data_IF_703636531153
#
_entry.id   IF_703636531153
#
_cell.length_a   1.000
_cell.length_b   1.000
_cell.length_c   1.000
_cell.angle_alpha   90.00
_cell.angle_beta   90.00
_cell.angle_gamma   90.00
#
_symmetry.space_group_name_H-M   'P 1'
#
loop_
_entity.id
_entity.type
_entity.pdbx_description
1 polymer ?
#
# COMPACT_ATOMS: atom_id res chain seq x y z
N UNK A 1 -20.28 -2.65 35.72
CA UNK A 1 -19.56 -2.36 36.84
C UNK A 1 -17.94 -2.57 36.06
N UNK A 2 -17.34 -1.64 35.28
CA UNK A 2 -16.40 -1.62 34.27
C UNK A 2 -15.31 -0.93 34.10
N UNK A 3 -13.65 -1.61 34.52
CA UNK A 3 -12.75 -1.37 35.39
C UNK A 3 -12.33 -0.77 34.21
N UNK A 4 -12.40 0.82 33.56
CA UNK A 4 -11.00 1.04 33.08
C UNK A 4 -9.76 1.63 33.34
N UNK A 5 -8.48 0.75 32.63
CA UNK A 5 -7.08 0.05 33.46
C UNK A 5 -6.67 1.66 32.20
N UNK A 6 -6.05 2.99 32.95
CA UNK A 6 -6.04 3.71 32.25
C UNK A 6 -4.27 3.68 32.45
N UNK A 7 -3.37 3.81 31.78
CA UNK A 7 -1.99 3.73 31.32
C UNK A 7 -1.66 4.81 30.91
N UNK A 8 -1.14 6.22 31.83
CA UNK A 8 -0.75 7.46 31.77
C UNK A 8 0.83 6.83 32.37
N UNK A 9 1.70 7.18 30.98
CA UNK A 9 3.03 7.05 30.95
C UNK A 9 3.70 8.28 30.60
N UNK A 10 4.28 9.56 31.07
CA UNK A 10 5.26 10.69 30.74
C UNK A 10 6.86 10.26 30.69
N UNK A 11 6.96 11.06 29.70
CA UNK A 11 8.53 11.32 29.92
C UNK A 11 9.29 10.86 28.46
N UNK A 12 10.44 11.75 27.92
CA UNK A 12 11.02 12.93 28.19
C UNK A 12 11.16 13.59 27.15
N UNK A 13 11.67 15.12 27.91
CA UNK A 13 11.94 16.51 26.74
C UNK A 13 13.25 15.46 25.71
N UNK A 14 12.83 15.95 24.40
CA UNK A 14 14.03 15.64 24.04
C UNK A 14 13.99 17.70 23.16
N UNK A 15 14.76 18.32 23.97
CA UNK A 15 15.20 19.89 23.68
C UNK A 15 16.04 19.80 22.44
N UNK A 16 15.83 19.59 21.39
CA UNK A 16 16.48 19.87 19.99
C UNK A 16 17.10 21.03 20.06
N UNK A 17 18.01 21.71 19.85
CA UNK A 17 18.33 22.81 19.93
C UNK A 17 19.05 22.59 18.31
N UNK A 18 18.48 23.62 17.49
CA UNK A 18 18.30 23.95 16.16
C UNK A 18 19.47 24.34 15.70
N UNK A 19 20.78 24.61 15.68
CA UNK A 19 21.72 25.57 14.85
C UNK A 19 20.94 25.86 13.82
N UNK A 20 21.63 27.35 13.37
CA UNK A 20 21.00 27.95 12.35
C UNK A 20 22.51 27.62 11.30
N UNK A 21 22.32 26.69 10.52
CA UNK A 21 23.85 26.39 9.22
C UNK A 21 22.63 27.55 7.99
N UNK A 22 24.23 28.23 7.54
CA UNK A 22 23.70 28.91 6.65
C UNK A 22 23.30 27.99 4.94
N UNK A 23 22.39 28.96 4.48
CA UNK A 23 22.09 27.90 3.15
C UNK A 23 23.38 28.77 2.35
N UNK A 24 23.91 27.92 1.46
CA UNK A 24 25.14 28.12 0.05
C UNK A 24 23.87 28.89 -1.35
N UNK A 25 23.94 30.56 -1.31
CA UNK A 25 23.17 30.42 -2.62
C UNK A 25 24.11 29.87 -3.72
N UNK A 26 23.73 28.78 -4.35
CA UNK A 26 24.19 28.26 -5.62
C UNK A 26 23.18 29.19 -6.65
N UNK A 27 23.57 29.81 -7.58
CA UNK A 27 22.59 30.64 -8.64
C UNK A 27 23.21 29.54 -9.86
N UNK A 28 22.52 28.65 -10.26
CA UNK A 28 22.20 28.39 -11.40
C UNK A 28 21.94 29.08 -12.44
N UNK A 29 22.53 29.74 -13.62
CA UNK A 29 21.87 30.07 -14.78
C UNK A 29 21.66 28.94 -15.70
N UNK A 30 20.91 27.98 -16.02
CA UNK A 30 20.93 27.10 -16.66
C UNK A 30 20.16 28.10 -18.26
N UNK A 31 20.84 28.00 -19.41
CA UNK A 31 20.80 28.29 -20.42
C UNK A 31 19.91 27.68 -21.51
N UNK A 32 19.14 28.52 -21.93
CA UNK A 32 17.91 28.56 -22.73
C UNK A 32 18.44 27.99 -24.35
N UNK A 33 18.04 26.42 -24.71
CA UNK A 33 18.36 26.02 -25.88
C UNK A 33 16.59 26.05 -26.51
N UNK A 34 16.41 26.62 -27.19
CA UNK A 34 15.22 26.54 -28.59
C UNK A 34 15.97 25.72 -29.24
N UNK A 35 14.90 24.14 -29.93
CA UNK A 35 14.98 23.90 -30.78
C UNK A 35 14.77 22.46 -31.02
N UNK A 36 13.58 21.64 -30.79
CA UNK A 36 13.07 20.69 -31.50
C UNK A 36 11.74 20.90 -32.14
N UNK A 37 12.14 20.91 -33.76
CA UNK A 37 11.47 20.24 -34.73
C UNK A 37 9.93 19.61 -34.77
N UNK A 38 9.06 20.18 -35.09
CA UNK A 38 7.70 19.76 -35.04
C UNK A 38 7.82 18.60 -36.44
N UNK A 39 7.46 17.29 -36.54
CA UNK A 39 7.36 16.38 -37.27
C UNK A 39 5.87 15.82 -37.10
N UNK A 40 5.51 16.57 -37.97
CA UNK A 40 3.39 16.32 -38.41
C UNK A 40 4.03 14.86 -38.92
N UNK A 41 3.60 13.83 -38.13
CA UNK A 41 3.04 12.78 -38.71
C UNK A 41 1.66 12.28 -38.60
N UNK A 42 1.07 12.41 -39.89
CA UNK A 42 -0.38 12.68 -40.66
C UNK A 42 -0.60 10.85 -40.70
N UNK A 43 -1.61 10.31 -39.77
CA UNK A 43 -1.66 9.14 -39.04
C UNK A 43 -2.90 9.27 -40.16
N UNK A 44 -3.06 8.42 -41.63
CA UNK A 44 -4.57 7.76 -42.17
C UNK A 44 -5.66 7.58 -41.16
N UNK A 45 -6.93 7.40 -41.39
CA UNK A 45 -7.73 6.97 -40.45
C UNK A 45 -8.18 5.20 -41.00
N UNK A 46 -8.14 4.64 -40.31
CA UNK A 46 -7.97 2.77 -40.00
C UNK A 46 -9.43 2.73 -39.89
N UNK A 47 -10.19 2.82 -40.31
CA UNK A 47 -11.68 1.93 -40.02
C UNK A 47 -11.31 0.23 -39.43
N UNK A 48 -11.35 -0.07 -38.82
CA UNK A 48 -11.59 -1.76 -38.44
C UNK A 48 -12.07 -1.80 -36.98
N UNK A 49 -13.35 -1.99 -36.94
CA UNK A 49 -14.04 -3.17 -36.14
C UNK A 49 -14.74 -2.82 -34.43
N UNK A 50 -15.76 -2.89 -34.51
CA UNK A 50 -16.87 -2.90 -33.42
C UNK A 50 -16.22 -4.57 -32.60
N UNK A 51 -15.37 -4.64 -31.35
CA UNK A 51 -15.95 -5.50 -30.77
C UNK A 51 -17.33 -5.66 -30.16
N UNK A 52 -18.17 -6.64 -30.07
CA UNK A 52 -19.34 -6.90 -29.61
C UNK A 52 -19.03 -7.16 -28.33
N UNK A 53 -19.92 -6.68 -27.43
CA UNK A 53 -20.29 -6.60 -26.10
C UNK A 53 -20.95 -7.80 -25.23
N UNK A 54 -20.04 -8.51 -24.54
CA UNK A 54 -20.60 -10.19 -23.58
C UNK A 54 -20.51 -9.17 -22.72
N UNK A 55 -21.48 -9.30 -22.13
CA UNK A 55 -21.96 -9.26 -20.99
C UNK A 55 -21.18 -9.54 -19.86
N UNK A 56 -20.66 -8.41 -18.29
CA UNK A 56 -20.21 -9.04 -17.14
C UNK A 56 -19.99 -7.79 -16.55
N UNK A 57 -20.43 -6.27 -16.23
CA UNK A 57 -20.46 -5.29 -15.80
C UNK A 57 -20.02 -5.37 -14.51
N UNK A 58 -19.27 -5.74 -13.80
CA UNK A 58 -18.91 -5.32 -12.64
C UNK A 58 -18.28 -3.85 -12.49
N UNK A 59 -18.38 -2.65 -12.47
CA UNK A 59 -18.49 -1.52 -12.62
C UNK A 59 -16.81 -1.02 -11.82
N UNK A 60 -15.80 -1.11 -12.87
CA UNK A 60 -14.55 -0.56 -12.75
C UNK A 60 -14.64 0.33 -13.26
N UNK A 61 -14.83 1.77 -12.67
CA UNK A 61 -14.33 2.91 -13.04
C UNK A 61 -13.04 3.27 -13.82
N UNK A 62 -13.32 2.67 -15.13
CA UNK A 62 -12.12 3.52 -15.82
C UNK A 62 -12.35 5.04 -16.50
N UNK A 63 -11.40 5.70 -16.20
CA UNK A 63 -11.37 7.58 -16.74
C UNK A 63 -11.82 7.45 -17.86
N UNK A 64 -12.95 8.28 -18.40
CA UNK A 64 -13.15 8.53 -19.24
C UNK A 64 -12.09 9.87 -20.35
N UNK A 65 -11.82 9.14 -21.28
CA UNK A 65 -11.51 10.39 -21.96
C UNK A 65 -11.84 11.80 -22.43
N UNK A 66 -13.27 11.56 -22.48
CA UNK A 66 -14.26 13.19 -22.79
C UNK A 66 -14.33 14.06 -22.31
N UNK A 67 -13.12 14.25 -21.13
CA UNK A 67 -12.90 15.53 -20.55
C UNK A 67 -14.30 16.14 -19.22
N UNK A 68 -15.26 15.56 -19.51
CA UNK A 68 -16.44 15.36 -19.08
C UNK A 68 -16.02 14.66 -17.37
N UNK A 69 -15.99 15.86 -16.27
CA UNK A 69 -15.17 14.88 -15.17
C UNK A 69 -16.22 14.12 -14.53
N UNK A 70 -15.56 12.60 -14.07
CA UNK A 70 -16.55 11.73 -14.09
C UNK A 70 -17.71 11.60 -12.55
N UNK A 71 -18.54 11.83 -13.48
CA UNK A 71 -19.77 11.89 -12.26
C UNK A 71 -19.88 11.28 -11.05
N UNK A 72 -18.97 11.51 -10.29
CA UNK A 72 -18.82 10.90 -9.13
C UNK A 72 -20.47 10.59 -8.59
N UNK A 73 -20.80 9.09 -8.40
CA UNK A 73 -21.86 8.54 -8.39
C UNK A 73 -22.49 8.85 -6.72
N UNK A 74 -23.44 9.06 -6.89
CA UNK A 74 -24.03 9.48 -5.41
C UNK A 74 -23.86 8.68 -4.43
N UNK A 75 -23.38 9.09 -3.29
CA UNK A 75 -22.91 8.17 -1.99
C UNK A 75 -24.57 7.14 -1.82
N UNK A 76 -24.17 5.73 -1.73
CA UNK A 76 -25.42 4.58 -1.29
C UNK A 76 -25.33 5.05 0.21
N UNK A 77 -26.87 5.35 0.45
CA UNK A 77 -27.37 5.16 2.02
C UNK A 77 -26.46 4.27 2.34
N UNK A 78 -26.00 4.60 3.70
CA UNK A 78 -25.47 3.41 4.61
C UNK A 78 -24.60 3.06 4.38
N UNK A 79 -23.70 3.20 3.13
CA UNK A 79 -22.31 2.58 3.07
C UNK A 79 -21.05 3.61 3.29
N UNK A 80 -20.04 3.56 4.42
CA UNK A 80 -18.64 4.09 4.54
C UNK A 80 -17.90 4.20 3.55
N UNK A 81 -17.51 5.19 3.16
CA UNK A 81 -16.91 5.81 1.99
C UNK A 81 -15.02 6.02 2.51
N UNK A 82 -14.64 5.30 1.74
CA UNK A 82 -12.91 5.54 2.34
C UNK A 82 -12.23 5.83 1.00
N UNK A 83 -11.59 7.34 1.42
CA UNK A 83 -10.61 7.68 0.05
C UNK A 83 -9.21 6.89 0.70
N UNK A 84 -8.46 6.36 -0.32
CA UNK A 84 -7.53 6.01 0.05
C UNK A 84 -6.44 6.62 -1.50
N UNK A 85 -5.32 7.39 -0.08
CA UNK A 85 -3.82 8.14 -1.12
C UNK A 85 -3.52 6.97 -1.45
N UNK A 86 -2.65 7.09 -2.88
CA UNK A 86 -1.32 6.81 -2.97
C UNK A 86 -0.02 6.37 -1.93
N UNK A 87 0.31 5.15 -1.70
CA UNK A 87 1.00 4.37 -0.51
C UNK A 87 2.19 4.84 -0.80
N UNK A 88 2.85 5.91 -0.12
CA UNK A 88 4.06 6.42 -0.28
C UNK A 88 5.03 4.69 0.39
N UNK A 89 6.23 4.73 -1.12
CA UNK A 89 6.76 3.60 -1.12
C UNK A 89 8.30 4.11 -0.81
N UNK A 90 9.40 3.68 0.69
CA UNK A 90 10.85 3.85 0.80
C UNK A 90 11.20 2.23 0.66
N UNK A 91 10.87 1.91 -0.46
CA UNK A 91 11.50 0.28 -1.20
C UNK A 91 12.71 0.90 -1.93
N UNK A 92 13.71 0.55 -1.99
CA UNK A 92 14.89 0.83 -2.47
C UNK A 92 14.83 1.57 -3.55
N UNK A 93 15.26 2.91 -4.08
CA UNK A 93 15.02 3.39 -5.56
C UNK A 93 14.89 3.50 -6.80
N UNK A 94 15.16 2.15 -7.15
CA UNK A 94 15.48 1.36 -8.36
C UNK A 94 14.30 0.47 -8.80
N UNK A 95 13.26 0.00 -8.14
CA UNK A 95 12.11 -0.85 -7.90
C UNK A 95 11.31 -0.69 -8.64
N UNK A 96 10.86 -1.67 -9.60
CA UNK A 96 9.42 -1.39 -9.79
C UNK A 96 7.79 -1.23 -8.60
N UNK A 97 8.46 -1.50 -7.23
CA UNK A 97 7.67 -1.69 -6.30
C UNK A 97 7.35 -0.13 -5.93
N UNK A 98 8.39 1.41 -6.21
CA UNK A 98 8.13 2.86 -6.19
C UNK A 98 6.59 3.19 -6.61
N UNK A 99 5.91 2.52 -7.43
CA UNK A 99 4.71 3.40 -7.70
C UNK A 99 3.50 3.19 -6.91
N UNK A 100 3.50 2.15 -5.88
CA UNK A 100 2.54 2.22 -4.78
C UNK A 100 0.97 2.06 -5.68
N UNK A 101 0.86 1.60 -6.98
CA UNK A 101 -0.70 1.22 -7.10
C UNK A 101 -0.66 0.21 -7.20
N UNK A 102 -0.04 -1.30 -6.62
CA UNK A 102 -0.05 -2.43 -6.88
C UNK A 102 -0.80 -3.05 -5.17
N UNK A 103 -0.23 -1.79 -4.38
CA UNK A 103 -0.67 -2.09 -3.04
C UNK A 103 -2.57 -1.33 -2.49
N UNK A 104 -2.19 -0.09 -3.74
CA UNK A 104 -3.25 0.55 -3.61
C UNK A 104 -4.58 -0.25 -4.03
N UNK A 105 -4.12 -0.72 -4.99
CA UNK A 105 -5.33 -1.73 -5.76
C UNK A 105 -6.26 -2.96 -5.13
N UNK A 106 -4.89 -3.45 -4.01
CA UNK A 106 -4.72 -4.62 -3.21
C UNK A 106 -5.65 -4.24 -2.58
N UNK A 107 -5.50 -3.01 -1.84
CA UNK A 107 -5.85 -2.23 -0.66
C UNK A 107 -7.47 -1.92 -0.94
N UNK A 108 -7.84 -1.30 -2.19
CA UNK A 108 -9.27 -1.12 -2.50
C UNK A 108 -10.24 -2.17 -2.91
N UNK A 109 -9.25 -3.96 -3.28
CA UNK A 109 -9.84 -4.84 -3.67
C UNK A 109 -10.99 -5.18 -1.95
N UNK A 110 -9.85 -5.35 -1.05
CA UNK A 110 -9.92 -5.86 0.15
C UNK A 110 -10.62 -4.92 0.84
N UNK A 111 -10.84 -3.58 0.73
CA UNK A 111 -11.78 -2.69 1.59
C UNK A 111 -13.04 -2.80 1.20
N UNK A 112 -13.32 -3.24 -0.82
CA UNK A 112 -14.64 -3.22 -1.12
C UNK A 112 -15.51 -4.36 -0.43
N UNK A 113 -16.47 -4.17 0.22
CA UNK A 113 -17.65 -4.88 0.85
C UNK A 113 -18.89 -4.10 0.58
N UNK A 114 -19.79 -5.21 0.93
CA UNK A 114 -21.53 -4.43 0.79
C UNK A 114 -21.79 -2.92 1.58
N UNK A 115 -21.24 -2.41 2.84
CA UNK A 115 -20.98 -1.56 3.74
C UNK A 115 -19.85 -0.61 3.62
N UNK A 116 -18.88 -1.01 2.93
CA UNK A 116 -17.78 -0.03 2.80
C UNK A 116 -17.27 0.08 1.00
N UNK A 117 -16.97 1.53 0.67
CA UNK A 117 -16.56 1.63 -0.78
C UNK A 117 -15.35 2.29 -0.58
N UNK A 118 -14.61 1.82 -0.93
CA UNK A 118 -13.07 2.35 -1.84
C UNK A 118 -12.60 2.71 -2.59
N UNK A 119 -12.61 4.09 -2.74
CA UNK A 119 -12.14 5.30 -3.87
C UNK A 119 -10.40 5.22 -3.57
N UNK A 120 -9.29 5.37 -5.01
CA UNK A 120 -8.63 6.06 -5.04
C UNK A 120 -8.76 7.22 -5.19
N UNK A 121 -7.76 7.85 -4.53
CA UNK A 121 -7.76 9.02 -4.14
C UNK A 121 -6.63 9.73 -5.60
N UNK A 122 -6.50 10.96 -6.05
CA UNK A 122 -5.76 11.32 -7.28
C UNK A 122 -4.33 12.53 -6.48
N UNK A 123 -4.64 12.85 -5.42
CA UNK A 123 -3.97 13.83 -4.50
C UNK A 123 -2.94 12.44 -3.83
N UNK A 124 -1.91 13.25 -4.07
CA UNK A 124 -0.53 12.87 -2.79
C UNK A 124 -0.12 13.11 -1.77
N UNK A 125 -0.54 14.79 -1.93
CA UNK A 125 -0.61 15.39 -0.59
C UNK A 125 -1.79 15.61 0.06
N UNK A 126 -1.66 14.96 1.71
CA UNK A 126 -2.50 14.83 2.47
C UNK A 126 -3.82 15.58 3.00
N UNK A 127 -2.99 17.09 2.50
CA UNK A 127 -4.43 17.83 2.44
C UNK A 127 -5.35 18.58 1.44
N UNK A 128 -4.41 18.32 0.07
CA UNK A 128 -4.88 18.18 -1.22
C UNK A 128 -6.16 16.55 -1.35
N UNK A 129 -5.33 15.59 -0.74
CA UNK A 129 -6.74 14.20 -0.57
C UNK A 129 -7.58 14.26 0.24
N UNK A 130 -7.35 15.31 1.26
CA UNK A 130 -8.52 15.85 2.34
C UNK A 130 -9.73 16.72 1.53
N UNK A 131 -9.47 17.56 0.49
CA UNK A 131 -10.54 17.99 -0.20
C UNK A 131 -10.71 17.47 -1.06
N UNK A 132 -9.76 16.67 -1.91
CA UNK A 132 -10.63 15.54 -3.07
C UNK A 132 -11.36 14.45 -1.89
N UNK A 133 -11.31 13.88 -1.22
CA UNK A 133 -12.21 13.23 -0.34
C UNK A 133 -13.82 14.20 0.23
N UNK A 134 -13.17 14.75 0.01
CA UNK A 134 -14.56 16.06 0.87
C UNK A 134 -15.52 16.36 -0.90
N UNK A 135 -14.72 15.74 -1.63
CA UNK A 135 -15.63 16.40 -3.13
C UNK A 135 -16.21 15.02 -3.70
N UNK A 136 -15.76 14.26 -3.25
CA UNK A 136 -16.02 12.65 -3.18
C UNK A 136 -17.08 12.09 -2.17
N UNK A 137 -17.50 12.87 -1.38
CA UNK A 137 -17.84 12.38 -0.18
C UNK A 137 -17.63 10.95 0.47
N UNK A 138 -16.14 11.13 0.67
CA UNK A 138 -15.58 10.01 1.97
C UNK A 138 -15.55 10.00 2.92
N UNK A 139 -16.23 9.42 3.86
CA UNK A 139 -16.01 9.85 5.32
C UNK A 139 -14.42 9.26 6.16
N UNK A 140 -13.74 8.39 5.30
CA UNK A 140 -12.49 8.64 5.65
C UNK A 140 -11.42 8.43 5.08
N UNK A 141 -10.18 9.06 4.88
CA UNK A 141 -9.25 8.82 4.30
C UNK A 141 -8.14 8.22 5.33
N UNK A 142 -7.17 7.00 4.10
CA UNK A 142 -6.56 6.06 4.27
C UNK A 142 -5.11 6.93 3.61
N UNK A 143 -4.16 6.51 4.59
CA UNK A 143 -2.84 7.05 4.48
C UNK A 143 -2.03 5.67 4.69
N UNK A 144 -1.34 5.13 3.67
CA UNK A 144 -0.33 3.92 4.20
C UNK A 144 0.99 4.51 3.98
N UNK A 145 2.10 4.10 4.56
CA UNK A 145 3.88 4.30 4.30
C UNK A 145 4.03 2.53 4.26
N UNK A 146 5.04 2.98 3.33
CA UNK A 146 5.73 1.43 3.55
C UNK A 146 7.36 1.35 3.49
N UNK A 147 7.89 0.67 4.55
CA UNK A 147 9.77 0.81 4.20
C UNK A 147 10.00 -0.27 4.46
N UNK A 148 10.99 -0.70 3.83
CA UNK A 148 11.93 -2.02 4.00
C UNK A 148 13.46 -1.96 4.70
N UNK A 149 13.25 -2.69 5.51
CA UNK A 149 14.40 -1.96 6.28
C UNK A 149 14.88 -3.78 6.15
N UNK A 150 16.45 -3.93 5.92
CA UNK A 150 17.48 -4.46 5.87
C UNK A 150 17.14 -5.53 7.26
N UNK A 151 16.90 -6.39 7.79
CA UNK A 151 17.14 -6.77 9.03
C UNK A 151 19.11 -6.98 9.41
N UNK A 152 19.31 -5.54 10.22
CA UNK A 152 20.34 -5.78 10.19
C UNK A 152 20.68 -6.74 11.16
N UNK A 153 21.36 -8.09 10.57
CA UNK A 153 22.16 -8.58 11.82
C UNK A 153 22.93 -8.28 12.36
N UNK A 154 23.03 -7.58 13.49
CA UNK A 154 23.75 -7.28 14.49
C UNK A 154 25.08 -8.00 14.70
N UNK A 155 26.07 -7.56 14.28
CA UNK A 155 27.69 -8.44 14.01
C UNK A 155 27.51 -9.64 14.69
N UNK A 156 26.89 -10.76 14.95
CA UNK A 156 27.91 -12.12 15.30
C UNK A 156 29.03 -12.24 14.14
N UNK A 157 28.78 -11.66 13.25
CA UNK A 157 29.79 -12.07 11.99
C UNK A 157 30.94 -11.35 11.60
N UNK A 158 31.48 -10.32 12.44
CA UNK A 158 32.99 -10.08 12.68
C UNK A 158 33.75 -11.27 13.17
N UNK A 159 33.26 -12.59 12.97
CA UNK A 159 34.24 -13.81 13.55
C UNK A 159 34.14 -14.78 12.97
N UNK A 160 32.75 -14.90 11.82
CA UNK A 160 32.36 -16.40 10.90
C UNK A 160 32.91 -15.58 9.69
N UNK A 161 32.90 -14.75 8.98
CA UNK A 161 34.20 -14.57 7.67
C UNK A 161 35.22 -15.84 7.52
N UNK A 162 35.19 -16.23 8.82
CA UNK A 162 36.39 -17.42 9.02
C UNK A 162 35.78 -18.84 8.83
N UNK A 163 34.69 -18.69 8.66
CA UNK A 163 34.00 -19.99 8.64
C UNK A 163 32.95 -20.16 7.32
N UNK A 164 33.89 -19.82 6.50
CA UNK A 164 33.32 -20.18 5.22
C UNK A 164 33.43 -21.83 4.94
N UNK A 165 33.06 -22.54 6.08
CA UNK A 165 33.81 -24.23 5.83
C UNK A 165 32.43 -25.10 6.69
N UNK A 166 31.22 -24.55 6.75
CA UNK A 166 30.10 -25.10 7.35
C UNK A 166 28.73 -25.16 6.07
N UNK A 167 29.76 -25.09 4.70
CA UNK A 167 28.46 -25.54 3.51
C UNK A 167 28.21 -26.78 3.93
N UNK A 168 27.43 -27.58 4.55
CA UNK A 168 27.38 -29.12 4.44
C UNK A 168 26.02 -29.74 5.30
N UNK A 169 25.18 -28.66 5.66
CA UNK A 169 24.15 -29.39 6.65
C UNK A 169 23.07 -29.06 6.84
N UNK A 170 22.14 -28.75 5.50
CA UNK A 170 20.75 -28.13 5.57
C UNK A 170 20.06 -29.51 4.35
N UNK A 171 20.46 -30.22 4.30
CA UNK A 171 19.68 -31.71 3.87
C UNK A 171 19.21 -32.31 4.72
N UNK A 172 18.14 -32.30 5.70
CA UNK A 172 18.10 -33.21 6.36
C UNK A 172 16.82 -32.09 7.37
N UNK A 173 15.78 -32.09 6.51
CA UNK A 173 14.31 -31.33 7.34
C UNK A 173 13.07 -31.91 6.20
N UNK A 174 13.02 -32.88 5.66
CA UNK A 174 11.78 -33.69 5.23
C UNK A 174 11.52 -35.05 6.46
N UNK A 175 10.64 -34.70 7.10
CA UNK A 175 9.63 -35.56 7.59
C UNK A 175 9.64 -35.17 9.23
N UNK A 176 8.73 -34.08 9.49
CA UNK A 176 8.17 -34.28 11.05
C UNK A 176 6.90 -34.39 10.69
N UNK A 177 6.20 -35.98 10.67
CA UNK A 177 4.92 -36.17 10.92
C UNK A 177 4.29 -35.47 12.39
N UNK A 178 2.86 -34.89 12.18
CA UNK A 178 2.16 -34.59 13.36
C UNK A 178 2.73 -33.54 14.35
N UNK A 179 2.60 -32.55 13.95
CA UNK A 179 2.28 -30.77 14.73
C UNK A 179 1.34 -29.95 14.39
N UNK A 180 0.43 -29.78 14.69
CA UNK A 180 -0.27 -28.49 15.47
C UNK A 180 -1.59 -28.18 14.09
N UNK A 181 -2.76 -28.90 14.44
CA UNK A 181 -3.86 -28.13 13.71
C UNK A 181 -4.17 -26.22 14.62
N UNK A 182 -3.36 -25.76 13.94
CA UNK A 182 -4.06 -24.25 14.06
C UNK A 182 -3.14 -22.93 13.39
N UNK A 183 -3.02 -23.55 11.94
CA UNK A 183 -2.68 -22.56 11.17
C UNK A 183 -3.89 -22.62 10.16
N UNK A 184 -5.01 -23.06 10.75
CA UNK A 184 -6.08 -22.87 9.19
C UNK A 184 -7.38 -21.89 9.26
N UNK A 185 -7.01 -21.30 9.84
CA UNK A 185 -8.24 -19.97 9.92
C UNK A 185 -7.94 -18.51 9.44
N UNK A 186 -6.58 -18.88 9.32
CA UNK A 186 -6.01 -17.27 8.38
C UNK A 186 -6.33 -17.55 7.01
N UNK A 187 -5.94 -19.19 6.19
CA UNK A 187 -6.43 -19.40 5.05
C UNK A 187 -7.58 -19.24 4.25
N UNK A 188 -8.74 -19.30 5.10
CA UNK A 188 -9.58 -19.52 4.43
C UNK A 188 -10.36 -18.07 4.01
N UNK A 189 -10.11 -16.78 4.85
CA UNK A 189 -10.79 -15.46 4.19
C UNK A 189 -9.84 -15.36 2.64
N UNK A 190 -8.43 -15.63 2.55
CA UNK A 190 -7.70 -15.81 1.19
C UNK A 190 -8.86 -16.97 -0.07
N UNK A 191 -9.19 -17.70 0.08
CA UNK A 191 -9.98 -18.76 -0.29
C UNK A 191 -10.70 -18.65 -1.05
N UNK A 192 -11.82 -17.20 -0.51
CA UNK A 192 -13.20 -17.40 -0.56
C UNK A 192 -12.78 -16.10 -1.44
N UNK A 193 -12.18 -15.25 -2.02
CA UNK A 193 -11.56 -14.56 -2.76
C UNK A 193 -11.24 -14.73 -4.18
N UNK A 194 -10.86 -16.13 -4.32
CA UNK A 194 -10.46 -16.72 -5.43
C UNK A 194 -11.63 -17.55 -6.05
N UNK A 195 -12.60 -17.68 -5.23
CA UNK A 195 -13.57 -18.32 -6.19
C UNK A 195 -14.77 -17.61 -6.84
N UNK A 196 -14.23 -15.98 -6.51
CA UNK A 196 -15.38 -15.04 -7.31
C UNK A 196 -15.02 -14.44 -8.82
N UNK A 197 -13.96 -14.97 -9.16
CA UNK A 197 -13.19 -14.47 -10.76
C UNK A 197 -12.49 -13.04 -10.51
N UNK A 198 -12.41 -12.22 -9.74
CA UNK A 198 -11.56 -11.31 -8.99
C UNK A 198 -9.95 -11.92 -9.46
N UNK A 199 -9.54 -10.84 -10.44
CA UNK A 199 -7.65 -11.05 -10.29
C UNK A 199 -7.39 -10.87 -9.30
N UNK A 200 -6.52 -12.29 -9.20
CA UNK A 200 -5.60 -13.12 -8.32
C UNK A 200 -4.99 -11.62 -7.85
N UNK A 201 -5.13 -11.24 -6.47
CA UNK A 201 -4.31 -10.24 -5.33
C UNK A 201 -2.54 -10.46 -5.95
N UNK A 202 -2.35 -11.98 -6.48
CA UNK A 202 -1.18 -12.18 -6.62
C UNK A 202 -0.26 -11.56 -7.86
N UNK A 203 -1.41 -11.28 -9.04
CA UNK A 203 -0.52 -10.80 -10.11
C UNK A 203 -0.33 -9.25 -10.59
N UNK A 204 -0.59 -8.56 -9.11
CA UNK A 204 -0.30 -7.59 -9.21
C UNK A 204 1.16 -6.79 -7.97
N UNK A 205 1.20 -7.63 -7.18
CA UNK A 205 2.06 -7.45 -6.08
C UNK A 205 3.32 -7.62 -6.59
N UNK A 206 4.33 -6.57 -6.59
CA UNK A 206 5.48 -7.29 -7.22
C UNK A 206 6.69 -8.47 -6.02
N UNK A 207 7.16 -9.59 -6.62
CA UNK A 207 7.50 -10.67 -6.43
C UNK A 207 9.18 -9.97 -6.01
N UNK A 208 9.60 -9.19 -5.41
CA UNK A 208 11.11 -8.68 -5.51
C UNK A 208 11.34 -8.02 -4.00
N UNK A 209 10.67 -8.46 -2.84
CA UNK A 209 11.25 -8.75 -1.91
C UNK A 209 12.03 -9.17 -1.02
N UNK A 210 13.31 -8.48 -1.21
CA UNK A 210 14.72 -9.03 -0.62
C UNK A 210 14.56 -10.55 0.76
N UNK A 211 14.77 -11.34 0.57
CA UNK A 211 14.95 -12.11 1.31
C UNK A 211 15.24 -11.34 2.86
N UNK A 212 15.13 -12.00 4.03
CA UNK A 212 14.84 -11.64 5.08
C UNK A 212 15.19 -10.16 5.59
N UNK A 213 14.41 -9.11 4.89
CA UNK A 213 14.18 -7.69 5.04
C UNK A 213 12.77 -7.95 5.69
N UNK A 214 12.87 -6.61 7.03
CA UNK A 214 11.74 -6.47 7.36
C UNK A 214 11.01 -5.41 6.70
N UNK A 215 9.39 -6.09 6.18
CA UNK A 215 9.21 -5.10 5.94
C UNK A 215 7.86 -4.15 6.93
N UNK A 216 8.02 -2.62 6.92
CA UNK A 216 7.05 -1.75 8.39
C UNK A 216 6.04 -1.52 7.64
N UNK A 217 5.03 -1.59 7.32
CA UNK A 217 4.07 -0.45 6.92
C UNK A 217 3.20 -0.28 8.47
N UNK A 218 3.32 1.76 8.26
CA UNK A 218 2.20 2.43 9.19
C UNK A 218 1.58 3.05 7.90
N UNK A 219 0.41 2.74 9.05
CA UNK A 219 -1.38 3.26 8.45
C UNK A 219 -1.75 4.43 9.47
N UNK A 220 -2.59 5.21 8.56
CA UNK A 220 -3.87 6.33 9.32
C UNK A 220 -4.52 6.38 8.38
N UNK A 221 -5.71 5.82 9.53
CA UNK A 221 -7.16 6.41 8.87
C UNK A 221 -7.40 8.17 9.60
N UNK A 222 -8.01 8.71 8.86
CA UNK A 222 -8.03 9.92 9.13
C UNK A 222 -9.78 10.09 9.03
N UNK A 223 -10.70 11.16 9.28
CA UNK A 223 -12.58 11.61 9.23
C UNK A 223 -11.82 12.70 8.54
N UNK A 224 -12.79 12.74 7.36
CA UNK A 224 -13.06 14.24 6.76
C UNK A 224 -12.93 15.52 7.37
N UNK A 225 -12.57 15.88 8.54
CA UNK A 225 -11.88 16.90 9.16
C UNK A 225 -11.19 16.48 10.14
N UNK A 226 -9.93 15.79 9.49
CA UNK A 226 -8.84 16.04 9.81
C UNK A 226 -8.80 15.00 11.01
N UNK A 227 -9.48 14.59 11.88
CA UNK A 227 -9.20 14.13 13.48
C UNK A 227 -8.85 12.80 12.73
N UNK A 228 -8.02 12.05 13.17
CA UNK A 228 -7.66 10.59 14.04
C UNK A 228 -7.83 9.36 14.06
N UNK A 229 -8.40 8.69 13.04
CA UNK A 229 -9.36 7.43 14.00
C UNK A 229 -8.77 6.21 14.37
N UNK A 230 -7.67 6.16 13.46
CA UNK A 230 -6.90 4.58 13.43
C UNK A 230 -5.59 5.36 13.03
N UNK A 231 -4.09 4.71 14.03
CA UNK A 231 -3.13 4.43 13.37
C UNK A 231 -2.23 3.56 13.97
N UNK A 232 -1.43 3.09 13.07
CA UNK A 232 -0.40 1.73 13.73
C UNK A 232 0.74 1.52 12.82
N UNK A 233 1.11 0.24 13.28
CA UNK A 233 2.48 0.06 12.54
C UNK A 233 2.59 -1.50 12.47
N UNK A 234 2.10 -2.26 11.58
CA UNK A 234 2.37 -3.41 11.36
C UNK A 234 3.58 -3.90 10.42
N UNK A 235 4.75 -4.91 11.31
CA UNK A 235 5.99 -5.13 10.77
C UNK A 235 5.55 -6.68 10.65
N UNK A 236 6.40 -7.39 9.58
CA UNK A 236 6.53 -8.41 8.98
C UNK A 236 7.59 -8.73 8.48
N UNK A 237 8.53 -9.65 8.92
CA UNK A 237 9.58 -10.45 8.62
C UNK A 237 9.41 -11.33 7.56
N UNK A 238 9.88 -10.89 6.11
CA UNK A 238 10.37 -11.74 4.86
C UNK A 238 11.21 -13.08 5.48
N UNK A 239 10.59 -13.88 5.17
CA UNK A 239 11.14 -15.53 4.84
C UNK A 239 11.83 -15.70 4.00
N UNK A 240 12.20 -16.88 3.18
CA UNK A 240 12.58 -17.27 2.40
C UNK A 240 11.32 -16.88 0.60
N UNK A 241 10.18 -16.82 1.18
CA UNK A 241 8.85 -16.19 0.10
C UNK A 241 8.49 -14.77 0.55
N UNK A 242 8.91 -14.11 -0.55
CA UNK A 242 8.70 -12.46 0.01
C UNK A 242 7.13 -12.21 0.14
N UNK A 243 5.99 -13.02 -0.62
CA UNK A 243 4.86 -12.78 -1.32
C UNK A 243 3.90 -13.08 -0.18
N UNK A 244 4.06 -14.15 0.34
CA UNK A 244 3.53 -14.25 1.93
C UNK A 244 3.14 -13.47 2.92
N UNK A 245 4.32 -12.57 2.83
CA UNK A 245 4.50 -11.36 3.70
C UNK A 245 3.69 -9.80 3.56
N UNK A 246 3.36 -9.79 1.99
CA UNK A 246 2.71 -8.30 2.03
C UNK A 246 1.50 -8.97 1.73
N UNK A 247 0.66 -9.74 1.61
CA UNK A 247 -0.97 -10.10 1.13
C UNK A 247 -1.07 -10.44 3.15
N UNK A 248 -0.39 -11.16 3.94
CA UNK A 248 -0.97 -10.86 5.45
C UNK A 248 -1.10 -9.47 6.08
N UNK A 249 0.20 -8.99 5.24
CA UNK A 249 0.39 -7.62 6.36
C UNK A 249 -0.96 -6.78 5.10
N UNK A 250 -1.31 -6.50 4.33
CA UNK A 250 -2.38 -5.97 3.40
C UNK A 250 -3.77 -6.36 3.83
N UNK A 251 -3.90 -8.05 4.54
CA UNK A 251 -5.20 -8.16 4.57
C UNK A 251 -5.24 -7.98 6.40
N UNK A 252 -4.31 -7.88 7.31
CA UNK A 252 -4.64 -7.58 8.32
C UNK A 252 -5.03 -5.72 8.58
N UNK A 253 -4.19 -4.85 8.38
CA UNK A 253 -4.55 -3.41 8.11
C UNK A 253 -6.02 -3.32 7.50
N UNK A 254 -6.38 -3.33 6.27
CA UNK A 254 -7.81 -3.70 5.54
C UNK A 254 -8.97 -4.13 6.78
N UNK A 255 -8.30 -5.44 7.04
CA UNK A 255 -9.40 -5.97 8.40
C UNK A 255 -9.55 -4.97 9.79
N UNK A 256 -8.51 -4.09 10.18
CA UNK A 256 -8.58 -3.25 11.26
C UNK A 256 -8.84 -2.24 10.50
N UNK A 257 -8.70 -1.26 9.51
CA UNK A 257 -9.60 -0.30 9.15
C UNK A 257 -11.37 -0.42 8.93
N UNK A 258 -11.68 -1.71 8.30
CA UNK A 258 -13.20 -1.67 8.05
C UNK A 258 -13.88 -2.11 9.12
N UNK A 259 -13.11 -2.68 10.66
CA UNK A 259 -13.32 -2.60 12.06
C UNK A 259 -13.15 -1.47 12.81
N UNK A 260 -13.03 -0.22 12.03
CA UNK A 260 -12.90 1.12 12.58
C UNK A 260 -13.94 1.91 11.95
N UNK A 261 -13.96 1.52 10.62
CA UNK A 261 -14.55 2.34 9.93
C UNK A 261 -16.33 2.11 10.16
N UNK A 262 -16.55 1.09 10.85
CA UNK A 262 -18.28 0.49 10.79
C UNK A 262 -18.43 0.84 12.02
N UNK A 263 -17.53 1.52 13.19
CA UNK A 263 -18.16 1.59 14.50
C UNK A 263 -18.74 2.96 14.64
#
# INVERSE_FOLDING_TARGET
>A
MTIYRTFFGITAKALIVFALIPYPSFMHAQLWSPHQKSTLVEKQPQMQQLPQSVGGRTAVAFSNEDGTLPIFAAKKPGVVRIGMILPVNKLDDKGPLNDGEPWRTAELQLLAGPTLEAIALKSILPEQALKEAELLACDYVLTTTITQQPVQTQGRFSRLSNMRTLQAAATAAQFVPGVGSGAIVANMAVSTLASQGRPSLADGLPQQVKANSEIIMEYRLTDAHSKIVLSGTEKQRSGSDGYSVVTGMITTVASKVAAAATR
#
